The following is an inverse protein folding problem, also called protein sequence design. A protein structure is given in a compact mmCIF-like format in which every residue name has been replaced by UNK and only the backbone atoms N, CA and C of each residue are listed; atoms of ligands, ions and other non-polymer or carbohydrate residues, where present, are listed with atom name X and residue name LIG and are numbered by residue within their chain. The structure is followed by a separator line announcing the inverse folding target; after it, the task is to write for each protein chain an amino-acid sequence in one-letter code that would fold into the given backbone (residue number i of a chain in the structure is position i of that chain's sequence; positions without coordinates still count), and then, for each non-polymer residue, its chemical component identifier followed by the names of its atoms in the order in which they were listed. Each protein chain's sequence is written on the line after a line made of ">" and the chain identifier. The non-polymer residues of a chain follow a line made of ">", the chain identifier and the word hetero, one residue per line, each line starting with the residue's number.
data_IF_560055005712
#
_entry.id   IF_560055005712
#
_cell.length_a   1.000
_cell.length_b   1.000
_cell.length_c   1.000
_cell.angle_alpha   90.00
_cell.angle_beta   90.00
_cell.angle_gamma   90.00
#
_symmetry.space_group_name_H-M   'P 1'
#
loop_
_entity.id
_entity.type
_entity.pdbx_description
1 polymer ?
#
# COMPACT_ATOMS: atom_id res chain seq x y z
N UNK A 1 -30.63 -34.23 20.78
CA UNK A 1 -31.20 -35.32 20.05
C UNK A 1 -31.17 -34.34 18.64
N UNK A 2 -30.65 -35.09 17.75
CA UNK A 2 -30.14 -34.75 16.59
C UNK A 2 -29.60 -33.77 15.80
N UNK A 3 -28.43 -34.15 15.06
CA UNK A 3 -27.79 -33.74 13.88
C UNK A 3 -28.50 -33.78 12.64
N UNK A 4 -28.09 -32.58 11.94
CA UNK A 4 -28.13 -33.14 10.50
C UNK A 4 -26.83 -33.61 9.78
N UNK A 5 -26.63 -34.42 9.22
CA UNK A 5 -25.60 -34.74 8.26
C UNK A 5 -25.99 -33.99 6.90
N UNK A 6 -25.44 -33.36 6.43
CA UNK A 6 -25.04 -33.14 4.63
C UNK A 6 -23.80 -33.16 4.21
N UNK A 7 -23.45 -34.51 3.98
CA UNK A 7 -22.51 -34.74 3.01
C UNK A 7 -22.93 -34.60 1.28
N UNK A 8 -22.12 -33.39 0.90
CA UNK A 8 -22.61 -33.33 -0.76
C UNK A 8 -21.02 -33.56 -0.85
N UNK A 9 -20.99 -34.58 -1.53
CA UNK A 9 -19.86 -35.41 -2.28
C UNK A 9 -20.17 -34.21 -4.25
N UNK A 10 -18.91 -34.24 -4.69
CA UNK A 10 -19.45 -34.02 -5.96
C UNK A 10 -17.53 -32.57 -6.49
N UNK A 11 -16.73 -34.27 -6.69
CA UNK A 11 -15.36 -33.32 -7.31
C UNK A 11 -15.77 -32.73 -8.57
N UNK A 12 -14.99 -31.42 -9.11
CA UNK A 12 -14.59 -31.09 -10.11
C UNK A 12 -13.68 -29.62 -10.27
N UNK A 13 -12.40 -29.99 -10.90
CA UNK A 13 -11.66 -28.49 -11.04
C UNK A 13 -11.63 -27.24 -10.63
N UNK A 14 -9.98 -26.84 -10.35
CA UNK A 14 -9.82 -25.48 -10.60
C UNK A 14 -8.50 -25.62 -9.40
N UNK A 15 -7.75 -25.42 -9.77
CA UNK A 15 -6.09 -25.23 -8.81
C UNK A 15 -6.24 -23.65 -8.69
N UNK A 16 -7.37 -23.08 -8.06
CA UNK A 16 -7.17 -21.79 -8.00
C UNK A 16 -6.34 -21.14 -7.28
N UNK A 17 -5.30 -19.93 -8.11
CA UNK A 17 -4.31 -19.12 -7.21
C UNK A 17 -4.34 -18.68 -6.54
N UNK A 18 -6.41 -17.73 -6.03
CA UNK A 18 -6.26 -17.08 -5.35
C UNK A 18 -6.23 -17.58 -3.25
N UNK A 19 -5.99 -19.44 -3.12
CA UNK A 19 -5.82 -19.21 -2.38
C UNK A 19 -4.71 -19.17 -1.52
N UNK A 20 -3.59 -19.42 -2.43
CA UNK A 20 -1.84 -18.66 -1.65
C UNK A 20 -1.70 -17.26 -1.89
N UNK A 21 -2.33 -16.65 -2.48
CA UNK A 21 -2.35 -15.02 -2.40
C UNK A 21 -3.37 -14.47 -0.80
N UNK A 22 -3.80 -14.98 -0.24
CA UNK A 22 -4.60 -15.19 1.22
C UNK A 22 -3.76 -15.03 2.39
N UNK A 23 -2.87 -16.30 2.15
CA UNK A 23 -1.91 -16.71 2.84
C UNK A 23 -0.60 -16.04 2.91
N UNK A 24 -0.26 -15.44 1.93
CA UNK A 24 0.83 -14.78 2.09
C UNK A 24 0.95 -13.13 2.68
N UNK A 25 -0.63 -12.50 1.75
CA UNK A 25 -1.13 -11.47 2.78
C UNK A 25 -1.12 -11.79 4.69
N UNK A 26 -2.08 -13.06 4.63
CA UNK A 26 -2.13 -13.25 6.62
C UNK A 26 -0.72 -13.72 7.24
N UNK A 27 0.08 -13.90 6.54
CA UNK A 27 1.34 -13.90 7.61
C UNK A 27 2.46 -13.24 7.55
N UNK A 28 2.77 -12.01 6.52
CA UNK A 28 3.34 -11.09 6.64
C UNK A 28 3.16 -9.73 7.60
N UNK A 29 1.52 -9.90 7.89
CA UNK A 29 1.06 -8.75 8.99
C UNK A 29 1.01 -9.74 10.27
N UNK A 30 1.59 -10.78 10.73
CA UNK A 30 1.38 -11.31 12.02
C UNK A 30 2.60 -11.49 12.49
N UNK A 31 3.70 -11.70 12.23
CA UNK A 31 4.94 -11.44 12.52
C UNK A 31 5.61 -10.18 12.02
N UNK A 32 6.26 -9.16 13.31
CA UNK A 32 7.05 -8.34 12.43
C UNK A 32 8.18 -8.43 11.70
N UNK A 33 7.83 -7.77 10.87
CA UNK A 33 8.61 -7.31 9.61
C UNK A 33 10.24 -7.50 9.58
N UNK A 34 10.54 -8.18 10.66
CA UNK A 34 12.10 -8.52 10.92
C UNK A 34 12.71 -9.72 10.54
N UNK A 35 13.03 -9.78 9.08
CA UNK A 35 14.12 -11.44 8.72
C UNK A 35 13.44 -12.50 8.54
N UNK A 36 12.03 -12.33 7.61
CA UNK A 36 11.59 -12.93 6.26
C UNK A 36 11.69 -12.51 5.04
N UNK A 37 13.42 -12.81 4.64
CA UNK A 37 13.65 -12.94 2.76
C UNK A 37 12.90 -13.41 2.19
N UNK A 38 11.52 -13.66 1.54
CA UNK A 38 11.17 -13.63 0.97
C UNK A 38 11.05 -13.64 -0.23
N UNK A 39 12.32 -13.92 -1.68
CA UNK A 39 12.47 -13.44 -2.79
C UNK A 39 11.03 -13.04 -3.84
N UNK A 40 10.45 -13.44 -3.44
CA UNK A 40 9.41 -13.54 -4.57
C UNK A 40 8.70 -11.77 -3.80
N UNK A 41 9.01 -11.90 -2.54
CA UNK A 41 8.26 -10.85 -1.89
C UNK A 41 8.94 -9.68 -2.18
N UNK A 42 10.60 -9.43 -1.98
CA UNK A 42 11.88 -8.54 -2.61
C UNK A 42 11.41 -8.10 -3.70
N UNK A 43 11.30 -9.45 -4.95
CA UNK A 43 11.37 -9.04 -6.44
C UNK A 43 9.76 -8.00 -6.38
N UNK A 44 8.70 -8.43 -5.93
CA UNK A 44 7.87 -7.77 -5.98
C UNK A 44 7.82 -5.97 -5.52
N UNK A 45 8.63 -6.03 -4.62
CA UNK A 45 8.85 -4.38 -3.73
C UNK A 45 9.44 -3.76 -4.94
N UNK A 46 10.57 -4.97 -5.46
CA UNK A 46 11.30 -3.87 -6.11
C UNK A 46 10.65 -3.53 -7.80
N UNK A 47 9.83 -4.05 -8.02
CA UNK A 47 9.14 -4.17 -9.11
C UNK A 47 7.87 -2.77 -9.12
N UNK A 48 7.41 -2.30 -7.95
CA UNK A 48 6.19 -1.72 -7.09
C UNK A 48 7.43 -0.53 -7.30
N UNK A 49 8.63 -0.12 -6.60
CA UNK A 49 9.84 0.66 -6.60
C UNK A 49 9.89 1.13 -7.89
N UNK A 50 10.26 0.29 -8.87
CA UNK A 50 10.56 0.94 -10.37
C UNK A 50 9.22 1.81 -10.65
N UNK A 51 8.13 0.81 -10.96
CA UNK A 51 7.00 1.43 -12.01
C UNK A 51 6.49 2.68 -10.84
N UNK A 52 6.61 2.91 -9.61
CA UNK A 52 6.12 3.96 -9.35
C UNK A 52 7.06 5.38 -9.73
N UNK A 53 8.32 4.78 -9.51
CA UNK A 53 9.76 5.73 -9.79
C UNK A 53 9.68 6.20 -10.94
N UNK A 54 8.76 5.56 -12.29
CA UNK A 54 9.13 5.67 -13.58
C UNK A 54 7.89 6.63 -13.63
N UNK A 55 6.29 6.63 -13.19
CA UNK A 55 5.48 7.58 -13.39
C UNK A 55 5.75 8.65 -12.75
N UNK A 56 6.47 8.38 -11.93
CA UNK A 56 6.72 10.30 -11.41
C UNK A 56 7.68 10.68 -12.09
N UNK A 57 8.87 9.86 -12.46
CA UNK A 57 9.88 10.56 -13.43
C UNK A 57 9.72 11.05 -14.75
N UNK A 58 8.73 10.40 -15.48
CA UNK A 58 8.27 10.81 -16.52
C UNK A 58 7.12 11.49 -16.00
N UNK A 59 6.60 12.53 -15.19
CA UNK A 59 5.66 13.40 -15.01
C UNK A 59 4.32 12.67 -15.64
N UNK A 60 4.26 11.25 -15.39
CA UNK A 60 2.72 10.89 -15.68
C UNK A 60 1.71 11.13 -14.37
N UNK A 61 2.52 10.95 -13.47
CA UNK A 61 1.78 11.50 -12.06
C UNK A 61 2.43 11.62 -11.06
N UNK A 62 1.91 12.47 -9.66
CA UNK A 62 2.74 12.89 -9.03
C UNK A 62 3.02 12.46 -8.29
N UNK A 63 4.23 12.42 -7.19
CA UNK A 63 4.54 11.66 -6.19
C UNK A 63 3.61 10.64 -5.19
N UNK A 64 2.31 11.46 -4.63
CA UNK A 64 1.59 10.16 -4.07
C UNK A 64 0.19 9.20 -5.16
N UNK A 65 0.52 10.03 -5.91
CA UNK A 65 -0.72 9.31 -7.41
C UNK A 65 0.40 7.98 -7.98
N UNK A 66 1.74 8.41 -7.98
CA UNK A 66 2.74 7.40 -8.86
C UNK A 66 2.61 6.16 -7.65
N UNK A 67 2.34 6.23 -5.91
CA UNK A 67 2.73 4.99 -5.52
C UNK A 67 1.00 4.21 -4.96
N UNK A 68 -0.26 5.43 -5.06
CA UNK A 68 -1.20 4.78 -5.00
C UNK A 68 -1.75 3.99 -5.82
N UNK A 69 -1.59 4.40 -7.30
CA UNK A 69 -1.64 3.47 -8.77
C UNK A 69 -1.09 2.26 -8.84
N UNK A 70 0.25 2.56 -8.17
CA UNK A 70 1.37 1.16 -8.28
C UNK A 70 0.73 0.16 -7.30
N UNK A 71 0.57 0.81 -6.25
CA UNK A 71 0.53 -0.56 -4.89
C UNK A 71 -1.35 -0.83 -5.35
N UNK A 72 -1.81 -0.04 -5.84
CA UNK A 72 -3.51 -0.65 -5.73
C UNK A 72 -3.31 -1.68 -7.15
N UNK A 73 -2.71 -1.33 -8.17
CA UNK A 73 -2.41 -2.27 -9.25
C UNK A 73 -1.69 -3.62 -8.80
N UNK A 74 -0.36 -3.39 -8.26
CA UNK A 74 0.49 -4.17 -8.03
C UNK A 74 -0.16 -5.45 -6.31
N UNK A 75 -1.28 -5.00 -6.02
CA UNK A 75 -1.47 -5.62 -4.68
C UNK A 75 -3.13 -5.97 -4.78
N UNK A 76 -4.21 -5.65 -5.82
CA UNK A 76 -5.37 -5.68 -6.37
C UNK A 76 -6.65 -5.35 -5.33
N UNK A 77 -5.69 -3.34 -5.00
CA UNK A 77 -6.94 -3.01 -4.17
C UNK A 77 -8.24 -2.63 -4.17
N UNK A 78 -8.40 -2.79 -5.96
CA UNK A 78 -10.12 -2.65 -6.39
C UNK A 78 -10.77 -0.98 -6.46
N UNK A 79 -9.49 -0.31 -6.21
CA UNK A 79 -9.72 0.47 -7.21
C UNK A 79 -9.35 1.03 -8.88
N UNK A 80 -10.43 1.48 -9.25
CA UNK A 80 -10.35 1.74 -10.73
C UNK A 80 -9.14 3.11 -10.59
N UNK A 81 -8.18 2.98 -12.28
CA UNK A 81 -7.39 3.97 -12.35
C UNK A 81 -7.40 5.55 -11.68
N UNK A 82 -8.41 5.70 -12.44
CA UNK A 82 -9.39 7.00 -11.70
C UNK A 82 -9.68 7.50 -10.42
N UNK A 83 -9.98 6.29 -9.88
CA UNK A 83 -10.46 6.29 -8.51
C UNK A 83 -8.93 6.40 -7.77
N UNK A 84 -8.03 6.09 -8.12
CA UNK A 84 -6.93 5.62 -7.31
C UNK A 84 -5.73 7.19 -7.55
N UNK A 85 -6.12 7.98 -8.94
CA UNK A 85 -5.67 9.39 -8.96
C UNK A 85 -6.40 10.08 -8.39
N UNK A 86 -8.20 10.23 -7.84
CA UNK A 86 -8.88 11.15 -7.44
C UNK A 86 -8.54 11.34 -5.64
N UNK A 87 -8.56 9.73 -5.16
CA UNK A 87 -8.35 9.69 -3.64
C UNK A 87 -6.91 10.44 -3.38
N UNK A 88 -5.62 9.95 -4.09
CA UNK A 88 -4.16 10.41 -4.26
C UNK A 88 -3.69 11.57 -4.06
N UNK A 89 -4.65 12.65 -5.22
CA UNK A 89 -4.57 14.26 -6.04
C UNK A 89 -4.33 15.09 -4.56
N UNK A 90 -5.18 14.93 -3.37
CA UNK A 90 -5.23 15.78 -2.59
C UNK A 90 -4.29 15.71 -1.59
N UNK A 91 -2.73 14.36 -1.58
CA UNK A 91 -1.86 14.39 -0.79
C UNK A 91 -0.25 14.80 -2.02
N UNK A 92 -0.46 15.38 -3.10
CA UNK A 92 0.27 14.95 -4.04
C UNK A 92 1.22 16.37 -4.58
N UNK A 93 2.33 16.70 -3.90
CA UNK A 93 3.18 18.01 -3.96
C UNK A 93 3.56 18.47 -2.45
N UNK A 94 3.23 17.83 -1.51
CA UNK A 94 3.15 17.93 -0.20
C UNK A 94 2.17 18.27 0.48
N UNK A 95 0.96 18.76 0.17
CA UNK A 95 -0.27 18.48 -0.63
C UNK A 95 -1.37 19.30 -0.13
N UNK A 96 -1.27 20.62 0.26
CA UNK A 96 -2.34 21.74 -0.33
C UNK A 96 -1.61 22.78 -0.49
N UNK A 97 -0.24 22.16 -1.11
CA UNK A 97 1.02 23.56 -1.43
C UNK A 97 1.49 24.23 0.50
N UNK A 98 1.21 22.87 1.16
CA UNK A 98 1.33 23.16 2.37
C UNK A 98 2.97 23.03 2.93
N UNK A 99 2.99 21.81 2.14
CA UNK A 99 5.09 21.73 3.10
C UNK A 99 4.66 20.73 3.79
N UNK A 100 3.31 19.70 3.78
CA UNK A 100 3.30 18.77 5.36
C UNK A 100 3.95 17.93 4.76
N UNK A 101 3.58 16.29 5.46
CA UNK A 101 3.63 15.43 5.17
C UNK A 101 3.85 14.63 3.48
N UNK A 102 5.10 14.05 3.60
CA UNK A 102 5.27 13.60 2.11
C UNK A 102 4.29 12.72 1.29
N UNK A 103 4.01 13.59 0.14
CA UNK A 103 2.95 12.61 -0.57
C UNK A 103 3.26 11.44 -0.78
N UNK A 104 4.12 10.66 -1.07
CA UNK A 104 4.53 9.31 -1.06
C UNK A 104 4.42 8.76 -0.04
N UNK A 105 4.78 8.97 1.23
CA UNK A 105 4.33 8.42 2.35
C UNK A 105 2.75 8.20 2.62
N UNK A 106 2.31 9.14 2.20
CA UNK A 106 0.79 9.20 2.59
C UNK A 106 0.09 8.49 1.70
N UNK A 107 0.31 8.46 0.46
CA UNK A 107 0.06 7.65 -0.53
C UNK A 107 0.40 5.88 -0.17
N UNK A 108 1.63 5.67 0.25
CA UNK A 108 1.70 4.13 0.64
C UNK A 108 0.74 3.75 1.94
N UNK A 109 1.03 4.46 2.96
CA UNK A 109 0.06 4.68 3.95
C UNK A 109 -1.92 4.01 3.54
N UNK A 110 -2.02 4.85 3.23
CA UNK A 110 -3.33 5.09 2.23
C UNK A 110 -3.24 3.57 1.36
N UNK A 111 -2.86 3.45 0.38
CA UNK A 111 -2.79 1.81 -0.42
C UNK A 111 -2.66 0.60 0.49
N UNK A 112 -1.83 0.65 1.16
CA UNK A 112 -1.93 0.10 2.20
C UNK A 112 -2.69 -0.20 2.99
N UNK A 113 -3.43 0.30 3.35
CA UNK A 113 -4.75 0.64 4.23
C UNK A 113 -6.08 -0.01 3.71
N UNK A 114 -5.61 -0.20 2.43
CA UNK A 114 -6.82 -0.77 1.53
C UNK A 114 -6.86 -1.63 1.37
N UNK A 115 -5.44 -2.84 1.78
CA UNK A 115 -5.83 -4.29 1.48
C UNK A 115 -5.74 -4.39 2.82
N UNK A 116 -5.44 -4.18 4.34
CA UNK A 116 -6.03 -4.60 5.32
C UNK A 116 -7.29 -4.67 5.88
N UNK A 117 -8.31 -3.32 5.12
CA UNK A 117 -9.66 -3.29 5.54
C UNK A 117 -10.45 -4.10 4.97
N UNK A 118 -10.40 -5.21 4.03
CA UNK A 118 -11.32 -5.64 3.14
C UNK A 118 -11.85 -6.90 4.41
N UNK A 119 -11.33 -7.00 5.27
CA UNK A 119 -12.52 -7.50 6.30
C UNK A 119 -12.69 -7.18 7.32
N UNK A 120 -13.45 -6.83 8.04
CA UNK A 120 -13.62 -6.25 9.62
C UNK A 120 -13.17 -4.66 9.54
N UNK A 121 -13.41 -3.80 8.79
CA UNK A 121 -13.09 -2.46 8.78
C UNK A 121 -13.06 -1.67 9.84
N UNK A 122 -14.14 -2.22 10.82
CA UNK A 122 -14.13 -1.11 11.99
C UNK A 122 -13.34 -1.79 13.52
N UNK A 123 -13.33 -3.34 13.47
CA UNK A 123 -12.07 -4.00 14.45
C UNK A 123 -10.26 -3.62 14.25
N UNK A 124 -10.14 -4.04 12.79
CA UNK A 124 -8.93 -3.31 12.74
C UNK A 124 -8.19 -2.32 12.12
N UNK A 125 -9.05 -1.22 13.01
CA UNK A 125 -8.66 0.65 13.56
C UNK A 125 -7.35 0.47 13.92
N UNK A 126 -6.82 -0.13 14.64
CA UNK A 126 -5.60 0.25 15.65
C UNK A 126 -4.57 -0.75 14.57
N UNK A 127 -4.95 -1.61 14.29
CA UNK A 127 -3.80 -2.12 13.86
C UNK A 127 -3.41 -1.50 12.34
N UNK A 128 -4.12 -0.96 11.64
CA UNK A 128 -3.75 -0.04 10.87
C UNK A 128 -3.46 1.29 11.01
N UNK A 129 -3.79 1.75 12.09
CA UNK A 129 -2.67 3.00 12.51
C UNK A 129 -1.34 2.39 13.26
N UNK A 130 -0.89 0.89 13.53
CA UNK A 130 -0.14 0.32 13.58
C UNK A 130 0.76 0.26 13.02
N UNK A 131 0.53 -0.04 11.97
CA UNK A 131 1.06 -0.30 10.48
C UNK A 131 1.31 1.24 9.68
N UNK A 132 0.35 2.48 9.21
CA UNK A 132 0.69 3.20 9.67
C UNK A 132 2.14 3.65 10.02
N UNK A 133 2.18 4.20 11.20
CA UNK A 133 3.16 4.14 12.40
C UNK A 133 4.27 3.15 11.93
N UNK A 134 4.24 2.14 11.74
CA UNK A 134 5.85 1.77 11.06
C UNK A 134 6.26 2.10 9.94
N UNK A 135 5.34 2.34 8.85
CA UNK A 135 5.39 2.87 7.78
C UNK A 135 6.15 4.44 7.93
N UNK A 136 5.60 5.36 9.01
CA UNK A 136 6.26 6.45 9.54
C UNK A 136 7.69 6.27 9.56
N UNK A 137 7.41 5.58 10.51
CA UNK A 137 8.79 5.75 11.50
C UNK A 137 9.98 4.99 10.41
N UNK A 138 10.12 3.94 9.91
CA UNK A 138 10.72 3.46 8.71
C UNK A 138 11.13 4.11 7.65
N UNK A 139 10.61 5.37 7.08
CA UNK A 139 10.53 6.33 6.59
C UNK A 139 11.08 7.35 6.65
N UNK A 140 10.76 7.42 7.76
CA UNK A 140 11.89 9.11 8.67
C UNK A 140 13.28 8.52 9.26
N UNK A 141 13.41 7.21 9.57
CA UNK A 141 14.84 6.85 9.97
C UNK A 141 15.88 6.66 8.26
N UNK A 142 14.86 6.51 7.62
CA UNK A 142 15.55 6.29 6.21
C UNK A 142 15.79 8.08 5.62
N UNK A 143 15.23 8.57 5.70
CA UNK A 143 14.72 9.93 4.95
C UNK A 143 15.44 11.01 5.78
N UNK A 144 15.27 11.00 7.10
CA UNK A 144 15.37 11.74 8.42
C UNK A 144 14.28 12.64 8.98
N UNK A 145 13.36 13.03 7.99
CA UNK A 145 12.31 13.95 8.03
C UNK A 145 11.12 13.21 7.71
N UNK A 146 9.95 13.52 7.55
CA UNK A 146 8.80 12.98 7.08
C UNK A 146 7.57 14.08 6.04
N UNK A 147 8.14 15.34 6.80
CA UNK A 147 7.59 16.84 6.37
C UNK A 147 8.29 16.92 4.53
N UNK A 148 7.65 16.94 3.81
CA UNK A 148 7.77 16.84 2.15
C UNK A 148 8.74 18.47 2.02
N UNK A 149 8.69 19.47 2.77
CA UNK A 149 9.15 20.63 2.75
C UNK A 149 10.77 20.53 3.66
N UNK A 150 10.86 19.92 4.23
CA UNK A 150 12.35 19.57 4.68
C UNK A 150 12.64 18.56 4.01
N UNK A 151 12.29 17.91 3.37
CA UNK A 151 12.67 16.65 2.39
C UNK A 151 13.25 16.87 0.74
N UNK A 152 12.44 18.07 0.75
CA UNK A 152 13.03 18.78 -0.72
C UNK A 152 13.77 19.88 -1.25
N UNK A 153 14.45 20.05 0.79
CA UNK A 153 15.15 21.25 0.93
C UNK A 153 15.24 22.46 0.85
N UNK A 154 13.73 22.83 0.43
CA UNK A 154 12.97 24.28 0.24
C UNK A 154 11.25 24.74 0.42
N UNK A 155 11.22 25.33 0.93
CA UNK A 155 10.21 25.75 1.35
C UNK A 155 9.35 26.36 -0.11
N UNK A 156 8.84 25.19 -0.95
CA UNK A 156 7.75 25.34 -2.16
C UNK A 156 8.25 25.41 -3.43
N UNK A 157 8.55 25.02 -4.10
CA UNK A 157 8.23 25.30 -5.79
C UNK A 157 9.34 24.38 -6.46
N UNK A 158 9.39 23.46 -7.50
CA UNK A 158 9.83 23.17 -8.83
C UNK A 158 9.04 22.01 -9.21
N UNK A 159 8.07 21.78 -10.03
CA UNK A 159 7.70 21.27 -11.03
C UNK A 159 7.12 22.84 -12.25
N UNK A 160 7.87 22.81 -13.34
CA UNK A 160 7.43 23.78 -14.19
C UNK A 160 6.12 23.73 -14.74
#
# INVERSE_FOLDING_TARGET
>A
MMRPTARFSGESVGFSTERAKLTIGRELLMSGWRNNHDPQAEALIAQIRKSARNLYQTRQLLCTEAVVVTLNKALNGGLSDAQAVAVSAPFSIALGESGCICGALSGAVLACSLLVGNEQLYHHRQRMRENARQLHDAFKATNGATCCRVLSGSGHGASP
#
